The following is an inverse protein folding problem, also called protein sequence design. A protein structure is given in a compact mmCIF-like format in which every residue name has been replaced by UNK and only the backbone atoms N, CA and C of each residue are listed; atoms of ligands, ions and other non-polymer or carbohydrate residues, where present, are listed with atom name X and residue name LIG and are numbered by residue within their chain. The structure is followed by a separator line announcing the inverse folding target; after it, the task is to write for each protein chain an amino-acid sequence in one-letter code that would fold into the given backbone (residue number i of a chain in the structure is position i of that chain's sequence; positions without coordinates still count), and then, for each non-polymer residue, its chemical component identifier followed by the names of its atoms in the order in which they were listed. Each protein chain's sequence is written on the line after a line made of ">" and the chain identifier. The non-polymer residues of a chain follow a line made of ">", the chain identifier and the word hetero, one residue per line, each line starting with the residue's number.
data_IF_484263753314
#
_entry.id   IF_484263753314
#
_cell.length_a   1.000
_cell.length_b   1.000
_cell.length_c   1.000
_cell.angle_alpha   90.00
_cell.angle_beta   90.00
_cell.angle_gamma   90.00
#
_symmetry.space_group_name_H-M   'P 1'
#
loop_
_entity.id
_entity.type
_entity.pdbx_description
1 polymer ?
#
# COMPACT_ATOMS: atom_id res chain seq x y z
N UNK A 1 0.25 8.30 36.71
CA UNK A 1 0.15 8.02 35.33
C UNK A 1 -0.11 5.94 35.21
N UNK A 2 -0.39 5.36 34.60
CA UNK A 2 -0.42 4.13 34.18
C UNK A 2 0.36 3.87 33.34
N UNK A 3 1.17 2.83 33.75
CA UNK A 3 2.77 2.20 32.78
C UNK A 3 1.91 1.53 31.83
N UNK A 4 1.98 2.62 30.59
CA UNK A 4 1.77 1.41 29.33
C UNK A 4 2.77 0.49 29.03
N UNK A 5 2.46 -1.03 29.09
CA UNK A 5 3.26 -1.89 28.88
C UNK A 5 3.30 -1.89 27.25
N UNK A 6 4.21 -2.39 26.87
CA UNK A 6 4.24 -2.99 25.09
C UNK A 6 3.86 -4.60 25.40
N UNK A 7 3.06 -4.84 24.21
CA UNK A 7 2.16 -5.87 24.41
C UNK A 7 2.36 -6.21 22.86
N UNK A 8 3.00 -8.36 22.72
CA UNK A 8 3.26 -8.62 21.94
C UNK A 8 1.86 -8.96 21.21
N UNK A 9 1.43 -9.08 20.11
CA UNK A 9 0.31 -8.82 19.55
C UNK A 9 0.11 -9.53 17.91
N UNK A 10 -0.95 -10.05 17.09
CA UNK A 10 -0.87 -10.93 16.29
C UNK A 10 -1.05 -9.90 14.78
N UNK A 11 -0.43 -9.45 14.27
CA UNK A 11 -0.50 -8.35 13.19
C UNK A 11 -2.11 -7.85 12.60
N UNK A 12 -2.89 -8.94 12.15
CA UNK A 12 -3.86 -8.52 12.08
C UNK A 12 -5.03 -8.23 13.25
N UNK A 13 -4.84 -8.14 14.34
CA UNK A 13 -5.03 -7.37 15.59
C UNK A 13 -4.94 -5.90 15.57
N UNK A 14 -4.08 -5.71 14.76
CA UNK A 14 -3.67 -4.23 15.02
C UNK A 14 -3.40 -3.41 13.39
N UNK A 15 -4.17 -4.30 11.86
CA UNK A 15 -3.73 -3.67 10.75
C UNK A 15 -5.00 -4.19 10.08
N UNK A 16 -5.61 -3.60 9.44
CA UNK A 16 -6.81 -3.91 8.57
C UNK A 16 -6.14 -3.76 7.29
N UNK A 17 -6.41 -5.70 7.10
CA UNK A 17 -6.15 -5.47 5.83
C UNK A 17 -6.63 -5.40 4.36
N UNK A 18 -6.30 -5.60 3.30
CA UNK A 18 -7.05 -4.66 1.90
C UNK A 18 -8.26 -4.19 2.62
N UNK A 19 -8.17 -2.89 3.26
CA UNK A 19 -9.64 -2.56 3.04
C UNK A 19 -10.02 -2.48 1.75
N UNK A 20 -11.60 -2.44 1.84
CA UNK A 20 -12.68 -1.86 0.79
C UNK A 20 -12.35 -0.33 0.19
N UNK A 21 -11.96 -0.38 -1.12
CA UNK A 21 -12.32 0.66 -1.75
C UNK A 21 -12.83 0.87 -3.35
N UNK A 22 -13.43 1.75 -3.64
CA UNK A 22 -14.26 1.95 -4.45
C UNK A 22 -13.55 2.58 -5.83
N UNK A 23 -13.57 1.76 -6.98
CA UNK A 23 -13.14 2.77 -8.21
C UNK A 23 -13.89 2.25 -9.08
N UNK A 24 -14.45 2.81 -10.47
CA UNK A 24 -14.91 1.89 -11.70
C UNK A 24 -14.31 1.70 -12.23
N UNK A 25 -14.49 0.60 -13.12
CA UNK A 25 -14.07 0.27 -14.00
C UNK A 25 -14.25 1.59 -15.44
N UNK A 26 -12.43 1.59 -15.87
CA UNK A 26 -12.38 1.99 -16.94
C UNK A 26 -12.01 3.40 -16.48
N UNK A 27 -12.01 4.20 -15.44
CA UNK A 27 -11.89 5.43 -14.58
C UNK A 27 -10.25 5.03 -14.88
N UNK A 28 -9.70 6.23 -15.09
CA UNK A 28 -8.44 6.62 -15.58
C UNK A 28 -7.68 6.95 -13.96
N UNK A 29 -6.76 6.51 -13.40
CA UNK A 29 -6.37 6.96 -12.17
C UNK A 29 -4.94 6.35 -12.01
N UNK A 30 -4.24 6.55 -10.97
CA UNK A 30 -2.84 6.39 -10.32
C UNK A 30 -2.81 5.08 -10.36
N UNK A 31 -1.97 4.61 -11.17
CA UNK A 31 -1.31 3.19 -11.25
C UNK A 31 -0.27 2.71 -10.92
N UNK A 32 -0.04 1.69 -9.79
CA UNK A 32 1.61 1.80 -9.13
C UNK A 32 1.64 0.24 -9.71
N UNK A 33 2.74 0.26 -10.97
CA UNK A 33 3.06 -1.64 -10.74
C UNK A 33 4.44 -1.64 -10.62
N UNK A 34 4.15 -3.08 -9.56
CA UNK A 34 5.41 -4.26 -8.96
C UNK A 34 7.07 -2.89 -8.94
N UNK A 35 7.28 -2.68 -10.75
CA UNK A 35 8.72 -2.18 -10.67
C UNK A 35 8.41 -1.00 -10.40
N UNK A 36 7.78 0.04 -10.02
CA UNK A 36 8.07 1.18 -9.50
C UNK A 36 7.93 1.26 -8.02
N UNK A 37 7.77 0.32 -7.87
CA UNK A 37 7.95 0.16 -5.95
C UNK A 37 9.64 -0.23 -5.66
N UNK A 38 10.24 1.21 -5.32
CA UNK A 38 11.96 1.01 -4.92
C UNK A 38 11.65 0.37 -3.95
N UNK A 39 12.72 -0.46 -3.55
CA UNK A 39 13.40 -1.13 -2.47
C UNK A 39 13.52 -0.09 -1.49
N UNK A 40 13.01 -0.27 -0.05
CA UNK A 40 13.23 0.13 1.29
C UNK A 40 13.17 2.01 1.32
N UNK A 41 12.31 2.33 0.23
CA UNK A 41 12.03 3.78 0.19
C UNK A 41 10.38 3.74 0.76
N UNK A 42 10.41 4.46 1.28
CA UNK A 42 8.86 4.89 2.49
C UNK A 42 8.14 5.23 1.69
N UNK A 43 8.07 6.15 0.75
CA UNK A 43 6.80 6.96 -0.48
C UNK A 43 6.95 6.37 -1.76
N UNK A 44 5.99 6.45 -2.13
CA UNK A 44 6.30 6.13 -3.75
C UNK A 44 6.35 7.36 -4.53
N UNK A 45 7.45 7.05 -5.46
CA UNK A 45 7.87 8.25 -6.33
C UNK A 45 7.69 7.95 -7.79
N UNK A 46 6.97 7.07 -7.88
CA UNK A 46 6.57 6.66 -9.96
C UNK A 46 5.22 6.31 -10.07
N UNK A 47 4.72 6.37 -10.52
CA UNK A 47 3.03 6.30 -11.04
C UNK A 47 2.66 6.00 -12.27
N UNK A 48 2.22 5.75 -13.11
CA UNK A 48 1.09 5.64 -14.57
C UNK A 48 -0.37 6.02 -14.60
N UNK A 49 -0.44 6.70 -15.08
CA UNK A 49 -2.08 6.73 -15.34
C UNK A 49 -2.69 5.62 -16.51
N UNK A 50 -3.60 4.97 -15.96
CA UNK A 50 -4.26 3.81 -16.82
C UNK A 50 -5.86 3.87 -16.00
N UNK A 51 -6.15 3.18 -17.13
CA UNK A 51 -8.23 2.77 -17.10
C UNK A 51 -7.13 1.58 -15.80
N UNK A 52 -8.48 1.69 -14.79
CA UNK A 52 -8.71 0.56 -13.93
C UNK A 52 -9.53 -0.21 -14.46
N UNK A 53 -8.79 -1.51 -14.59
CA UNK A 53 -9.16 -2.94 -15.50
C UNK A 53 -9.01 -4.20 -14.00
N UNK A 54 -8.83 -3.60 -13.27
CA UNK A 54 -8.75 -4.65 -11.80
C UNK A 54 -7.67 -4.32 -11.40
N UNK A 55 -7.60 -5.07 -9.67
CA UNK A 55 -5.77 -4.85 -9.28
C UNK A 55 -6.29 -4.51 -7.78
N UNK A 56 -5.63 -4.41 -6.99
CA UNK A 56 -5.77 -4.02 -5.40
C UNK A 56 -5.97 -2.30 -5.95
N UNK A 57 -6.63 -1.54 -4.53
CA UNK A 57 -6.67 -0.60 -4.79
C UNK A 57 -6.69 0.00 -3.26
N UNK A 58 -6.07 1.02 -3.49
CA UNK A 58 -5.57 1.97 -2.23
C UNK A 58 -6.41 3.67 -2.07
N UNK A 59 -5.63 3.99 -1.23
CA UNK A 59 -5.89 5.57 -0.74
C UNK A 59 -4.55 6.27 0.32
N UNK A 60 -4.48 7.52 0.31
CA UNK A 60 -3.83 8.03 0.88
C UNK A 60 -3.57 7.32 2.48
N UNK A 61 -2.16 7.35 3.08
CA UNK A 61 -1.90 6.68 4.22
C UNK A 61 -2.42 5.22 4.46
N UNK A 62 -2.10 4.31 3.18
CA UNK A 62 -2.22 3.27 2.96
C UNK A 62 -1.15 2.97 2.87
N UNK A 63 -0.04 1.01 3.45
CA UNK A 63 0.99 0.66 3.37
C UNK A 63 1.05 -0.21 2.35
N UNK A 64 1.43 -0.54 1.59
CA UNK A 64 1.39 -1.13 -0.26
C UNK A 64 2.66 -1.97 0.60
N UNK A 65 2.37 -3.60 0.78
CA UNK A 65 3.15 -4.67 0.59
C UNK A 65 3.10 -5.11 -0.72
N UNK A 66 4.74 -6.01 -1.06
CA UNK A 66 4.94 -7.07 -2.10
C UNK A 66 4.16 -8.03 -1.24
N UNK A 67 3.61 -9.01 -2.08
CA UNK A 67 3.12 -10.21 -1.66
C UNK A 67 3.80 -11.51 -1.42
N UNK A 68 4.68 -11.17 -2.70
CA UNK A 68 5.70 -12.18 -3.43
C UNK A 68 7.32 -11.92 -2.95
N UNK A 69 7.94 -13.34 -2.89
CA UNK A 69 9.10 -13.30 -2.45
C UNK A 69 9.62 -13.48 -3.37
N UNK A 70 11.35 -12.51 -3.68
CA UNK A 70 12.00 -11.87 -2.86
C UNK A 70 11.39 -10.56 -2.59
N UNK A 71 10.39 -9.98 -3.25
CA UNK A 71 10.07 -8.49 -3.05
C UNK A 71 10.01 -7.83 -1.56
N UNK A 72 9.28 -8.61 -0.79
CA UNK A 72 9.17 -8.15 0.70
C UNK A 72 10.28 -8.35 1.16
N UNK A 73 11.30 -9.20 0.72
CA UNK A 73 12.39 -9.55 1.60
C UNK A 73 13.41 -8.00 0.82
N UNK A 74 12.93 -8.04 0.12
CA UNK A 74 14.03 -6.50 -0.82
C UNK A 74 13.32 -5.91 -0.62
N UNK A 75 12.18 -5.59 0.57
CA UNK A 75 11.97 -4.13 1.39
C UNK A 75 11.12 -3.55 0.18
N UNK A 76 10.36 -4.27 -1.18
CA UNK A 76 9.54 -3.14 -2.22
C UNK A 76 7.99 -3.04 -0.68
N UNK A 77 7.83 -2.38 -0.16
CA UNK A 77 7.33 -1.64 0.62
C UNK A 77 6.88 -0.20 0.79
N UNK A 78 6.23 0.49 0.66
CA UNK A 78 5.64 1.96 0.56
C UNK A 78 4.39 2.27 0.88
N UNK A 79 4.49 3.62 1.75
CA UNK A 79 2.84 4.34 1.85
C UNK A 79 2.48 5.00 0.71
N UNK A 80 1.28 4.87 0.63
CA UNK A 80 0.58 5.78 -0.32
C UNK A 80 0.36 7.65 -0.03
N UNK A 81 1.26 8.25 -0.60
CA UNK A 81 0.87 9.76 -0.27
C UNK A 81 0.30 10.61 -1.53
N UNK A 82 0.29 9.70 -2.96
CA UNK A 82 0.19 10.45 -3.94
C UNK A 82 -0.97 10.51 -4.60
N UNK A 83 -2.06 10.45 -4.07
CA UNK A 83 -3.39 10.82 -4.46
C UNK A 83 -3.80 12.35 -3.99
N UNK A 84 -4.73 12.44 -5.12
CA UNK A 84 -5.18 14.24 -4.87
C UNK A 84 -6.75 14.07 -4.00
N UNK A 85 -6.27 14.71 -3.06
CA UNK A 85 -7.69 14.78 -1.81
C UNK A 85 -9.42 14.63 -2.76
#
# INVERSE_FOLDING_TARGET
>A
MSDMKWKEVKLGEVITFNPHDNISKKQVGKKIAMEKIKPFTKFIEDYELAEFNGGMKFKNGDTILARITPCLENGKTSQVTILDD
#
